data_IF_206454297063
#
_entry.id   IF_206454297063
#
_cell.length_a   1.000
_cell.length_b   1.000
_cell.length_c   1.000
_cell.angle_alpha   90.00
_cell.angle_beta   90.00
_cell.angle_gamma   90.00
#
_symmetry.space_group_name_H-M   'P 1'
#
loop_
_entity.id
_entity.type
_entity.pdbx_description
1 polymer ?
#
# COMPACT_ATOMS: atom_id res chain seq x y z
N UNK A 1 -13.82 -7.28 37.94
CA UNK A 1 -13.50 -8.50 38.07
C UNK A 1 -12.33 -8.52 39.02
N UNK A 2 -11.09 -7.78 38.76
CA UNK A 2 -9.94 -7.77 39.09
C UNK A 2 -10.40 -7.15 40.65
N UNK A 3 -11.11 -6.31 41.14
CA UNK A 3 -11.24 -6.28 42.52
C UNK A 3 -11.99 -6.89 43.69
N UNK A 4 -13.02 -8.05 43.01
CA UNK A 4 -13.81 -8.66 43.80
C UNK A 4 -13.37 -10.21 44.30
N UNK A 5 -12.16 -11.08 43.64
CA UNK A 5 -10.95 -11.98 44.16
C UNK A 5 -10.22 -11.37 45.86
N UNK A 6 -9.44 -10.07 45.73
CA UNK A 6 -8.90 -9.32 46.74
C UNK A 6 -9.94 -9.21 47.71
N UNK A 7 -11.21 -8.56 47.58
CA UNK A 7 -11.72 -8.34 48.15
C UNK A 7 -12.86 -9.04 49.02
N UNK A 8 -13.33 -9.97 48.42
CA UNK A 8 -13.71 -11.78 49.38
C UNK A 8 -12.48 -12.21 50.57
N UNK A 9 -10.73 -12.24 49.91
CA UNK A 9 -9.74 -12.86 50.24
C UNK A 9 -9.30 -11.78 52.01
N UNK A 10 -9.87 -10.62 51.73
CA UNK A 10 -9.96 -9.63 52.62
C UNK A 10 -10.54 -9.51 53.90
N UNK A 11 -12.13 -9.99 53.25
CA UNK A 11 -13.10 -10.02 53.73
C UNK A 11 -12.91 -10.85 55.42
N UNK A 12 -12.46 -12.01 54.90
CA UNK A 12 -12.70 -12.99 55.72
C UNK A 12 -11.35 -12.95 57.09
N UNK A 13 -10.86 -12.17 56.88
CA UNK A 13 -9.79 -11.76 57.86
C UNK A 13 -10.60 -11.13 59.20
N UNK A 14 -10.58 -11.60 60.63
CA UNK A 14 -11.12 -10.95 61.32
C UNK A 14 -10.15 -9.85 62.35
N UNK A 15 -10.42 -9.08 62.22
CA UNK A 15 -9.69 -7.72 62.37
C UNK A 15 -8.58 -7.86 63.28
N UNK A 16 -9.18 -8.46 64.75
CA UNK A 16 -8.22 -9.11 65.55
C UNK A 16 -6.77 -9.78 65.29
N UNK A 17 -6.87 -10.35 64.01
CA UNK A 17 -5.85 -10.67 63.26
C UNK A 17 -4.90 -10.20 62.32
N UNK A 18 -5.20 -8.67 62.20
CA UNK A 18 -4.57 -8.09 60.99
C UNK A 18 -3.56 -7.18 61.84
N UNK A 19 -3.92 -6.95 63.01
CA UNK A 19 -2.81 -6.36 63.54
C UNK A 19 -1.73 -6.95 64.42
N UNK A 20 -1.92 -8.61 64.86
CA UNK A 20 -1.15 -9.24 65.26
C UNK A 20 -0.17 -10.35 63.99
N UNK A 21 -0.61 -10.59 63.37
CA UNK A 21 0.17 -11.39 61.83
C UNK A 21 0.61 -10.94 60.98
N UNK A 22 0.10 -9.72 61.00
CA UNK A 22 0.63 -8.82 59.64
C UNK A 22 2.94 -8.95 59.52
N UNK A 23 2.96 -9.24 60.50
CA UNK A 23 4.56 -9.56 60.44
C UNK A 23 5.25 -10.66 59.83
N UNK A 24 4.51 -11.75 60.42
CA UNK A 24 5.25 -13.15 59.72
C UNK A 24 4.34 -14.07 59.16
N UNK A 25 4.00 -12.81 57.79
CA UNK A 25 3.01 -14.36 56.65
C UNK A 25 4.47 -13.98 55.58
N UNK A 26 4.74 -15.48 55.57
CA UNK A 26 5.78 -16.15 54.84
C UNK A 26 5.80 -14.83 53.06
N UNK A 27 7.00 -14.51 53.48
CA UNK A 27 7.89 -13.65 52.70
C UNK A 27 8.04 -14.23 50.96
N UNK A 28 7.69 -15.29 50.90
CA UNK A 28 7.84 -16.04 49.65
C UNK A 28 7.19 -15.43 48.64
N UNK A 29 5.71 -15.40 48.58
CA UNK A 29 4.63 -15.09 47.62
C UNK A 29 4.87 -13.80 47.44
N UNK A 30 4.92 -12.79 48.30
CA UNK A 30 4.75 -11.48 48.11
C UNK A 30 6.22 -11.43 46.49
N UNK A 31 7.51 -12.25 46.90
CA UNK A 31 8.08 -12.15 46.07
C UNK A 31 8.43 -12.87 44.15
N UNK A 32 7.28 -13.96 44.77
CA UNK A 32 7.21 -14.74 43.24
C UNK A 32 5.82 -13.36 42.95
N UNK A 33 5.07 -13.00 43.42
CA UNK A 33 3.99 -12.19 42.73
C UNK A 33 4.56 -10.84 42.15
N UNK A 34 5.94 -10.19 42.54
CA UNK A 34 6.74 -9.14 41.95
C UNK A 34 7.04 -9.82 40.67
N UNK A 35 7.75 -11.19 41.16
CA UNK A 35 8.61 -11.61 39.47
C UNK A 35 7.93 -11.52 38.53
N UNK A 36 6.49 -12.19 38.94
CA UNK A 36 5.70 -12.16 37.67
C UNK A 36 5.62 -10.77 37.07
N UNK A 37 4.73 -9.74 38.09
CA UNK A 37 4.67 -8.78 37.72
C UNK A 37 5.32 -7.97 36.63
N UNK A 38 6.91 -8.21 37.15
CA UNK A 38 8.13 -7.23 36.59
C UNK A 38 8.13 -8.45 34.89
N UNK A 39 7.58 -9.76 35.06
CA UNK A 39 8.12 -10.28 33.81
C UNK A 39 7.29 -10.17 32.89
N UNK A 40 5.39 -9.58 33.63
CA UNK A 40 4.60 -9.40 32.79
C UNK A 40 4.74 -7.93 32.39
N UNK A 41 5.17 -6.66 32.89
CA UNK A 41 5.75 -5.64 32.15
C UNK A 41 7.17 -5.66 31.44
N UNK A 42 7.77 -6.67 31.32
CA UNK A 42 8.74 -6.46 30.86
C UNK A 42 8.60 -7.40 29.42
N UNK A 43 7.62 -8.30 29.23
CA UNK A 43 7.11 -8.98 28.40
C UNK A 43 5.96 -7.49 27.79
N UNK A 44 5.57 -6.73 27.99
CA UNK A 44 4.38 -5.85 27.69
C UNK A 44 5.12 -4.86 26.93
N UNK A 45 6.69 -4.46 27.69
CA UNK A 45 7.42 -3.37 27.01
C UNK A 45 8.24 -4.10 25.83
N UNK A 46 8.67 -5.38 25.81
CA UNK A 46 9.24 -6.17 24.45
C UNK A 46 8.42 -5.90 23.50
N UNK A 47 6.89 -6.37 23.80
CA UNK A 47 6.32 -6.07 22.54
C UNK A 47 6.18 -4.68 21.99
N UNK A 48 5.60 -3.42 22.67
CA UNK A 48 5.68 -2.11 22.65
C UNK A 48 6.99 -1.96 22.02
N UNK A 49 8.49 -2.60 22.44
CA UNK A 49 8.97 -1.94 21.81
C UNK A 49 9.37 -2.48 19.94
N UNK A 50 8.93 -4.09 19.78
CA UNK A 50 9.11 -4.24 18.57
C UNK A 50 7.89 -3.64 17.57
N UNK A 51 7.17 -3.46 18.30
CA UNK A 51 5.80 -2.68 17.40
C UNK A 51 6.15 -1.08 17.15
N UNK A 52 6.56 -0.75 17.99
CA UNK A 52 7.22 0.55 17.48
C UNK A 52 7.79 0.83 16.20
N UNK A 53 9.12 -0.42 16.63
CA UNK A 53 10.38 -0.73 15.63
C UNK A 53 9.78 -0.93 14.59
N UNK A 54 8.67 -1.84 13.90
CA UNK A 54 8.42 -2.15 13.16
C UNK A 54 7.44 -1.22 12.70
N UNK A 55 6.51 -0.40 13.23
CA UNK A 55 5.64 0.78 12.72
C UNK A 55 6.84 1.82 12.09
N UNK A 56 8.01 2.67 12.91
CA UNK A 56 8.98 3.39 12.30
C UNK A 56 9.65 2.62 11.37
N UNK A 57 9.78 1.14 10.97
CA UNK A 57 10.57 0.86 9.70
C UNK A 57 9.09 0.84 8.36
N UNK A 58 7.44 0.77 8.91
CA UNK A 58 6.80 0.97 7.67
C UNK A 58 7.24 1.89 7.54
N UNK A 59 6.88 2.85 7.73
CA UNK A 59 6.27 4.70 7.51
C UNK A 59 7.68 5.05 7.00
N UNK A 60 9.33 4.47 7.25
CA UNK A 60 9.82 5.04 6.63
C UNK A 60 10.12 4.21 5.88
N UNK A 61 10.15 2.92 5.33
CA UNK A 61 10.21 2.01 3.87
C UNK A 61 10.08 3.08 2.43
N UNK A 62 10.55 2.78 1.99
CA UNK A 62 10.52 3.48 0.19
C UNK A 62 9.46 2.59 -0.29
N UNK A 63 8.32 2.76 -0.44
CA UNK A 63 7.47 1.79 -1.32
C UNK A 63 7.79 1.66 -3.15
N UNK A 64 8.87 2.86 -3.28
CA UNK A 64 9.10 2.78 -4.92
C UNK A 64 8.44 3.47 -5.60
N UNK A 65 6.94 4.57 -5.04
CA UNK A 65 6.43 5.28 -5.30
C UNK A 65 6.18 7.17 -4.51
N UNK A 66 6.56 7.67 -5.11
CA UNK A 66 6.04 8.99 -4.50
C UNK A 66 5.08 9.52 -4.07
N UNK A 67 4.74 9.34 -2.38
CA UNK A 67 3.49 9.33 -1.90
C UNK A 67 2.88 10.76 -1.91
N UNK A 68 3.58 11.89 -1.56
CA UNK A 68 3.83 13.19 -0.82
C UNK A 68 2.57 13.85 -2.32
N UNK A 69 1.59 14.46 -1.66
CA UNK A 69 0.87 15.05 -2.29
C UNK A 69 0.16 14.03 -3.60
N UNK A 70 0.09 12.60 -3.70
CA UNK A 70 -0.81 11.98 -4.67
C UNK A 70 -2.50 11.77 -3.95
N UNK A 71 -3.24 11.84 -4.57
CA UNK A 71 -4.26 11.71 -4.15
C UNK A 71 -5.22 10.73 -4.92
N UNK A 72 -6.26 10.27 -4.32
CA UNK A 72 -6.70 9.16 -5.45
C UNK A 72 -8.43 9.01 -5.11
N UNK A 73 -9.26 8.89 -6.20
CA UNK A 73 -10.89 8.71 -6.19
C UNK A 73 -10.82 7.96 -7.19
N UNK A 74 -12.34 7.14 -6.93
CA UNK A 74 -12.33 5.99 -7.96
C UNK A 74 -14.11 6.14 -8.54
N UNK A 75 -14.34 5.68 -9.40
CA UNK A 75 -15.31 6.09 -9.93
C UNK A 75 -15.64 5.35 -11.20
N UNK A 76 -16.45 4.63 -11.98
CA UNK A 76 -16.63 4.28 -13.07
C UNK A 76 -17.40 5.22 -14.23
N UNK A 77 -16.64 5.17 -15.54
CA UNK A 77 -17.20 6.22 -16.55
C UNK A 77 -16.62 5.75 -17.67
N UNK A 78 -17.28 6.02 -18.96
CA UNK A 78 -16.51 5.78 -20.28
C UNK A 78 -15.11 6.12 -20.21
N UNK A 79 -14.37 4.96 -20.95
CA UNK A 79 -13.12 5.34 -21.08
C UNK A 79 -13.04 7.03 -21.95
N UNK A 80 -14.02 7.38 -22.91
CA UNK A 80 -13.68 8.57 -23.19
C UNK A 80 -14.13 9.75 -22.24
N UNK A 81 -14.89 10.07 -21.18
CA UNK A 81 -15.05 10.49 -20.37
C UNK A 81 -14.21 10.71 -19.23
N UNK A 82 -13.41 9.36 -18.93
CA UNK A 82 -11.81 9.42 -18.28
C UNK A 82 -10.97 10.13 -19.06
N UNK A 83 -10.51 10.41 -20.53
CA UNK A 83 -9.43 10.84 -20.61
C UNK A 83 -10.19 12.26 -20.60
N UNK A 84 -11.11 12.68 -20.81
CA UNK A 84 -11.54 13.86 -20.96
C UNK A 84 -11.54 14.81 -19.59
N UNK A 85 -11.70 13.94 -18.28
CA UNK A 85 -11.60 14.34 -17.05
C UNK A 85 -10.36 14.56 -16.79
N UNK A 86 -9.39 13.66 -16.77
CA UNK A 86 -7.66 13.86 -16.93
C UNK A 86 -6.98 15.09 -17.82
N UNK A 87 -7.41 14.58 -18.60
CA UNK A 87 -7.05 16.27 -19.52
C UNK A 87 -7.61 17.89 -18.66
N UNK A 88 -8.57 17.64 -18.50
CA UNK A 88 -9.08 18.59 -17.54
C UNK A 88 -8.51 19.02 -15.92
N UNK A 89 -8.31 17.68 -15.43
CA UNK A 89 -7.35 17.90 -13.97
C UNK A 89 -5.81 18.60 -14.72
N UNK A 90 -5.36 17.89 -15.73
CA UNK A 90 -4.05 18.13 -15.64
C UNK A 90 -4.28 19.96 -16.34
N UNK A 91 -4.89 20.87 -16.52
CA UNK A 91 -4.53 21.77 -16.53
C UNK A 91 -5.30 22.35 -15.34
N UNK A 92 -5.38 22.14 -14.43
CA UNK A 92 -5.36 22.58 -13.08
C UNK A 92 -4.63 23.77 -12.29
N UNK A 93 -4.63 24.38 -12.21
CA UNK A 93 -3.34 24.76 -11.18
C UNK A 93 -2.58 24.02 -9.97
N UNK A 94 -3.53 23.78 -9.17
CA UNK A 94 -3.35 22.81 -8.15
C UNK A 94 -2.83 21.35 -7.97
N UNK A 95 -2.73 21.44 -10.05
CA UNK A 95 -2.13 19.84 -10.17
C UNK A 95 -0.68 19.69 -11.04
N UNK A 96 0.09 19.04 -10.53
CA UNK A 96 1.11 18.65 -11.06
C UNK A 96 1.15 17.76 -12.10
N UNK A 97 0.25 16.56 -12.12
CA UNK A 97 0.07 15.43 -13.03
C UNK A 97 -1.06 15.13 -12.48
N UNK A 98 -1.98 14.08 -13.39
CA UNK A 98 -3.10 13.20 -13.21
C UNK A 98 -3.15 12.31 -14.10
N UNK A 99 -3.36 10.82 -13.80
CA UNK A 99 -3.61 9.68 -14.44
C UNK A 99 -4.78 8.68 -14.18
N UNK A 100 -4.81 7.59 -14.28
CA UNK A 100 -5.56 6.81 -14.72
C UNK A 100 -5.66 5.22 -14.77
N UNK A 101 -5.84 4.79 -13.89
CA UNK A 101 -5.99 3.54 -14.26
C UNK A 101 -6.86 2.17 -13.68
N UNK A 102 -6.91 0.86 -13.90
CA UNK A 102 -8.12 0.33 -13.12
C UNK A 102 -8.41 -0.22 -11.95
N UNK A 103 -6.85 -0.03 -11.16
CA UNK A 103 -6.94 -0.69 -9.77
C UNK A 103 -6.20 1.06 -9.09
N UNK A 104 -6.04 1.52 -7.83
CA UNK A 104 -5.50 2.48 -7.18
C UNK A 104 -4.22 1.59 -7.01
N UNK A 105 -3.00 2.52 -6.50
CA UNK A 105 -1.91 2.17 -6.22
C UNK A 105 -1.80 0.83 -4.94
N UNK A 106 -3.18 1.22 -4.19
CA UNK A 106 -2.60 0.39 -3.15
C UNK A 106 -3.66 -1.08 -2.92
N UNK A 107 -4.61 -1.01 -4.45
CA UNK A 107 -5.97 -1.36 -4.96
C UNK A 107 -5.58 -3.15 -5.24
N UNK A 108 -6.19 -4.04 -5.31
CA UNK A 108 -6.01 -5.59 -5.45
C UNK A 108 -5.87 -5.24 -7.10
N UNK A 109 -4.44 -5.31 -8.00
CA UNK A 109 -4.22 -5.70 -9.34
C UNK A 109 -4.67 -6.84 -9.80
N UNK A 110 -5.76 -7.00 -10.89
CA UNK A 110 -5.57 -8.44 -11.50
C UNK A 110 -4.39 -9.30 -11.69
N UNK A 111 -4.63 -10.75 -12.23
CA UNK A 111 -3.85 -11.49 -11.77
C UNK A 111 -4.06 -12.55 -12.52
N UNK A 112 -2.65 -12.62 -13.38
CA UNK A 112 -2.59 -14.08 -14.40
C UNK A 112 -1.36 -14.93 -13.90
N UNK A 113 -1.09 -15.98 -14.60
CA UNK A 113 -0.05 -16.82 -14.62
C UNK A 113 1.21 -15.92 -15.52
N UNK A 114 2.40 -15.98 -14.50
CA UNK A 114 3.82 -15.52 -15.09
C UNK A 114 4.29 -17.12 -15.89
N UNK A 115 3.86 -17.35 -16.96
CA UNK A 115 4.37 -18.34 -18.09
C UNK A 115 5.76 -17.90 -18.56
N UNK A 116 6.57 -19.19 -17.91
CA UNK A 116 7.69 -18.90 -18.54
C UNK A 116 7.84 -19.95 -19.97
N UNK A 117 9.32 -20.03 -20.26
CA UNK A 117 9.49 -19.62 -22.15
C UNK A 117 9.32 -21.40 -22.26
N UNK A 118 9.34 -22.26 -21.83
CA UNK A 118 8.66 -23.67 -21.56
C UNK A 118 6.98 -23.85 -21.80
N UNK A 119 6.26 -22.90 -21.57
CA UNK A 119 4.88 -22.83 -21.01
C UNK A 119 4.51 -23.13 -19.64
N UNK A 120 5.46 -23.40 -19.04
CA UNK A 120 5.10 -23.80 -17.51
C UNK A 120 4.75 -22.27 -16.51
N UNK A 121 3.59 -22.19 -16.00
CA UNK A 121 3.57 -21.66 -14.95
C UNK A 121 4.57 -21.25 -13.91
N UNK A 122 4.87 -20.31 -13.58
CA UNK A 122 6.05 -20.31 -12.23
C UNK A 122 5.75 -19.70 -11.42
N UNK A 123 4.96 -18.37 -11.39
CA UNK A 123 4.15 -17.70 -10.31
C UNK A 123 3.05 -16.66 -10.76
N UNK A 124 2.40 -16.12 -10.26
CA UNK A 124 1.51 -14.87 -10.25
C UNK A 124 1.61 -13.84 -9.89
N UNK A 125 1.57 -13.31 -11.73
CA UNK A 125 1.77 -12.08 -12.12
C UNK A 125 0.77 -10.84 -11.88
N UNK A 126 0.61 -9.87 -11.43
CA UNK A 126 -0.33 -8.60 -10.89
C UNK A 126 0.07 -8.05 -11.83
N UNK A 127 -1.32 -7.54 -12.52
CA UNK A 127 -1.26 -6.07 -13.44
C UNK A 127 -1.66 -5.19 -13.58
N UNK A 128 -1.85 -3.77 -13.69
CA UNK A 128 -2.84 -3.09 -13.76
C UNK A 128 -3.08 -2.46 -15.18
N UNK A 129 -4.23 -2.06 -15.53
CA UNK A 129 -4.33 -1.49 -17.06
C UNK A 129 -3.87 -0.14 -16.68
N UNK A 130 -3.28 0.80 -17.19
CA UNK A 130 -3.07 2.32 -16.92
C UNK A 130 -3.01 3.41 -18.18
N UNK A 131 -3.16 4.27 -17.95
CA UNK A 131 -2.31 5.28 -18.61
C UNK A 131 -0.83 5.32 -18.94
N UNK A 132 -0.69 5.82 -20.16
CA UNK A 132 1.20 6.21 -20.62
C UNK A 132 1.67 6.98 -19.69
N UNK A 133 1.00 7.58 -18.80
CA UNK A 133 1.45 8.68 -17.71
C UNK A 133 1.34 8.39 -16.42
N UNK A 134 1.07 7.10 -16.31
CA UNK A 134 1.08 6.56 -14.46
C UNK A 134 2.24 6.39 -14.19
N UNK A 135 3.20 5.63 -14.82
CA UNK A 135 4.35 5.73 -13.85
C UNK A 135 5.27 7.06 -13.47
N UNK A 136 5.54 7.81 -14.40
CA UNK A 136 5.49 9.13 -14.03
C UNK A 136 4.88 10.29 -13.10
N UNK A 137 3.31 9.94 -13.04
CA UNK A 137 2.30 10.39 -11.94
C UNK A 137 3.10 9.65 -10.33
N UNK A 138 3.16 8.47 -10.46
CA UNK A 138 3.32 7.63 -9.30
C UNK A 138 4.91 7.75 -8.98
N UNK A 139 5.56 8.65 -9.84
CA UNK A 139 7.04 8.84 -9.71
C UNK A 139 7.80 7.44 -9.59
N UNK A 140 7.04 6.39 -10.44
CA UNK A 140 7.87 5.05 -10.62
C UNK A 140 9.06 4.93 -11.61
N UNK A 141 10.36 4.64 -10.89
CA UNK A 141 11.71 4.63 -11.32
C UNK A 141 11.71 3.83 -12.41
N UNK A 142 12.15 3.78 -13.67
CA UNK A 142 12.15 3.34 -14.89
C UNK A 142 13.84 3.02 -14.94
N UNK A 143 14.33 1.67 -15.01
CA UNK A 143 15.77 1.04 -14.74
C UNK A 143 16.38 0.95 -15.92
N UNK A 144 15.54 0.34 -16.67
CA UNK A 144 15.92 -0.29 -18.30
C UNK A 144 14.50 -0.07 -19.45
N UNK A 145 15.09 0.56 -20.33
CA UNK A 145 14.31 0.79 -21.39
C UNK A 145 13.74 2.18 -21.34
N UNK A 146 12.19 2.51 -21.62
CA UNK A 146 11.23 3.82 -21.90
C UNK A 146 9.95 3.27 -21.21
N UNK A 147 9.40 4.71 -21.18
CA UNK A 147 7.72 4.85 -20.38
C UNK A 147 6.90 4.44 -21.58
N UNK A 148 5.84 3.68 -21.15
CA UNK A 148 4.70 3.68 -22.04
C UNK A 148 4.38 4.58 -22.85
N UNK A 149 4.87 4.31 -24.28
CA UNK A 149 3.29 5.46 -25.39
C UNK A 149 2.42 5.09 -26.32
N UNK A 150 2.83 3.43 -26.92
CA UNK A 150 1.56 2.62 -27.46
C UNK A 150 0.82 2.28 -26.91
N UNK A 151 -0.70 1.86 -26.88
CA UNK A 151 -1.60 1.38 -26.82
C UNK A 151 -1.02 -0.52 -27.01
N UNK A 152 -1.14 -1.07 -25.74
CA UNK A 152 -0.27 -2.53 -25.52
C UNK A 152 0.98 -2.37 -24.99
N UNK A 153 1.38 -1.16 -24.64
CA UNK A 153 3.06 -0.62 -24.58
C UNK A 153 2.86 -1.65 -22.66
N UNK A 154 4.29 -2.74 -22.21
CA UNK A 154 3.77 -2.99 -21.07
C UNK A 154 5.34 -2.72 -19.89
N UNK A 155 5.13 -2.30 -19.23
CA UNK A 155 6.23 -2.09 -18.37
C UNK A 155 6.31 -3.32 -17.31
N UNK A 156 7.63 -3.99 -17.12
CA UNK A 156 7.39 -4.89 -15.99
C UNK A 156 8.77 -4.47 -14.67
N UNK A 157 8.44 -5.13 -13.46
CA UNK A 157 9.25 -4.68 -12.58
C UNK A 157 10.22 -5.42 -12.21
N UNK A 158 11.40 -5.88 -11.99
CA UNK A 158 12.31 -6.24 -11.54
C UNK A 158 11.98 -7.79 -11.29
N UNK A 159 11.21 -8.23 -10.55
CA UNK A 159 11.18 -9.17 -9.80
C UNK A 159 10.31 -10.10 -11.27
N UNK A 160 9.79 -9.57 -12.41
CA UNK A 160 9.35 -10.45 -13.50
C UNK A 160 10.87 -10.64 -14.03
N UNK A 161 11.67 -9.82 -14.58
CA UNK A 161 13.12 -10.37 -15.44
C UNK A 161 13.60 -11.29 -14.39
N UNK A 162 13.70 -11.06 -12.63
CA UNK A 162 14.55 -12.18 -12.10
C UNK A 162 13.92 -13.41 -11.95
N UNK A 163 12.30 -13.62 -11.78
CA UNK A 163 11.24 -14.58 -12.55
C UNK A 163 11.69 -15.77 -13.19
N UNK A 164 11.77 -14.81 -14.59
CA UNK A 164 12.19 -15.32 -16.12
C UNK A 164 12.90 -15.33 -16.16
N UNK A 165 14.43 -15.15 -15.55
CA UNK A 165 15.60 -15.12 -15.66
C UNK A 165 16.48 -14.97 -16.95
N UNK A 166 15.65 -13.22 -17.00
CA UNK A 166 16.20 -12.69 -18.65
C UNK A 166 17.23 -11.87 -18.04
N UNK A 167 18.39 -12.46 -18.48
CA UNK A 167 19.78 -12.22 -18.02
C UNK A 167 20.26 -11.07 -19.31
N UNK A 168 19.88 -11.20 -20.28
CA UNK A 168 19.64 -10.41 -21.78
C UNK A 168 19.07 -9.17 -21.86
N UNK A 169 18.32 -8.90 -20.25
CA UNK A 169 17.31 -7.64 -20.63
C UNK A 169 15.83 -8.26 -21.00
N UNK A 170 15.13 -7.57 -20.25
CA UNK A 170 13.52 -8.07 -21.15
C UNK A 170 13.24 -6.85 -21.74
N UNK A 171 13.63 -5.70 -22.44
CA UNK A 171 13.42 -4.71 -23.66
C UNK A 171 12.73 -5.21 -25.00
N UNK A 172 11.63 -5.23 -25.48
CA UNK A 172 11.66 -6.44 -26.63
C UNK A 172 11.19 -7.63 -26.75
N UNK A 173 11.05 -7.94 -25.33
CA UNK A 173 10.00 -9.35 -25.20
C UNK A 173 8.54 -9.27 -24.90
N UNK A 174 7.90 -10.36 -24.76
CA UNK A 174 6.72 -10.56 -24.75
C UNK A 174 6.14 -11.61 -23.42
N UNK A 175 5.38 -11.22 -22.60
CA UNK A 175 4.80 -11.73 -21.69
C UNK A 175 3.64 -13.20 -22.34
N UNK A 176 3.55 -14.52 -22.01
CA UNK A 176 3.06 -15.12 -23.34
C UNK A 176 1.49 -15.25 -23.31
N UNK A 177 1.01 -14.72 -21.48
CA UNK A 177 -0.35 -14.51 -21.37
C UNK A 177 -1.11 -13.85 -21.76
N UNK A 178 -0.75 -12.50 -22.71
CA UNK A 178 -1.33 -10.90 -22.53
C UNK A 178 -1.88 -10.70 -24.35
N UNK A 179 -2.85 -11.90 -24.53
CA UNK A 179 -3.77 -11.98 -26.22
C UNK A 179 -3.65 -10.78 -27.05
N UNK A 180 -3.39 -9.41 -26.08
CA UNK A 180 -3.25 -7.76 -26.61
C UNK A 180 -2.05 -7.12 -26.66
N UNK A 181 -1.30 -7.59 -24.81
CA UNK A 181 -0.73 -6.59 -24.37
C UNK A 181 0.69 -7.27 -25.32
N UNK A 182 1.13 -5.76 -25.77
CA UNK A 182 2.21 -5.75 -26.49
C UNK A 182 3.69 -5.91 -25.93
N UNK A 183 4.66 -5.72 -26.28
CA UNK A 183 6.05 -5.55 -26.42
C UNK A 183 6.24 -4.98 -24.67
N UNK A 184 7.56 -5.74 -24.23
CA UNK A 184 7.99 -4.87 -23.13
C UNK A 184 8.47 -3.80 -23.24
N UNK A 185 8.72 -2.60 -22.73
CA UNK A 185 8.74 -1.78 -23.62
C UNK A 185 9.77 -0.84 -22.48
N UNK A 186 9.92 -1.24 -21.14
CA UNK A 186 10.95 -0.86 -19.82
C UNK A 186 10.81 -1.92 -18.93
N UNK A 187 11.49 -1.33 -18.01
CA UNK A 187 11.66 -2.39 -16.64
C UNK A 187 11.76 -1.15 -15.67
N UNK A 188 10.78 -0.87 -14.59
CA UNK A 188 10.82 -0.55 -13.13
C UNK A 188 11.19 -1.11 -12.19
N UNK A 189 11.77 -0.11 -11.12
CA UNK A 189 12.45 -0.35 -10.24
C UNK A 189 10.96 -1.35 -9.08
N UNK A 190 11.49 -2.31 -8.26
CA UNK A 190 10.50 -3.26 -7.52
C UNK A 190 9.55 -2.11 -6.97
N UNK A 191 8.21 -2.25 -6.81
CA UNK A 191 7.23 -1.05 -6.43
C UNK A 191 6.22 -1.95 -5.24
N UNK A 192 6.00 -1.46 -3.88
CA UNK A 192 5.80 -2.33 -2.81
C UNK A 192 3.87 -2.06 -3.06
N UNK A 193 3.48 -2.55 -3.51
CA UNK A 193 1.47 -2.35 -3.63
C UNK A 193 0.66 -3.59 -3.03
N UNK A 194 2.01 -4.28 -2.03
CA UNK A 194 1.45 -5.03 -0.98
C UNK A 194 1.97 -5.11 0.76
N UNK A 195 1.49 -5.37 1.52
CA UNK A 195 2.01 -5.94 3.09
C UNK A 195 3.64 -6.44 3.18
N UNK A 196 4.34 -5.52 3.67
CA UNK A 196 6.12 -5.92 3.83
C UNK A 196 5.74 -7.74 4.36
N UNK A 197 4.87 -8.01 5.09
CA UNK A 197 4.87 -9.39 5.18
C UNK A 197 5.07 -10.20 4.03
N UNK A 198 4.49 -10.04 3.16
CA UNK A 198 4.44 -10.83 1.73
C UNK A 198 5.74 -10.71 0.98
N UNK A 199 6.28 -11.56 0.19
CA UNK A 199 7.78 -11.30 -0.84
C UNK A 199 7.19 -10.33 -2.00
N UNK A 200 7.92 -9.80 -2.79
CA UNK A 200 7.23 -8.59 -3.77
C UNK A 200 7.12 -9.59 -4.90
N UNK A 201 5.85 -9.16 -5.42
CA UNK A 201 5.46 -9.82 -6.54
C UNK A 201 5.44 -9.58 -8.13
N UNK A 202 5.94 -10.27 -9.06
CA UNK A 202 5.71 -9.99 -9.89
C UNK A 202 4.70 -9.06 -10.76
N UNK A 203 5.00 -7.77 -11.51
CA UNK A 203 3.90 -6.93 -11.64
C UNK A 203 4.43 -6.30 -12.59
N UNK A 204 3.15 -6.14 -13.64
CA UNK A 204 3.33 -5.38 -15.10
C UNK A 204 1.98 -4.02 -14.81
N UNK A 205 2.46 -3.05 -15.61
CA UNK A 205 2.06 -1.73 -15.69
C UNK A 205 1.30 -2.41 -17.12
N UNK A 206 0.09 -2.32 -18.02
CA UNK A 206 -0.45 -2.33 -19.39
C UNK A 206 -0.54 -0.69 -19.52
N UNK A 207 -0.68 -0.44 -20.66
CA UNK A 207 -1.08 0.99 -21.31
C UNK A 207 -2.62 0.69 -22.36
N UNK A 208 -3.49 0.87 -21.71
CA UNK A 208 -4.72 0.86 -22.00
C UNK A 208 -5.77 1.93 -22.21
N UNK A 209 -6.43 2.21 -23.12
CA UNK A 209 -7.25 3.43 -23.31
C UNK A 209 -8.56 3.33 -22.57
N UNK A 210 -9.16 1.68 -22.22
CA UNK A 210 -10.14 1.31 -21.87
C UNK A 210 -9.95 1.63 -20.25
N UNK A 211 -8.81 2.24 -19.60
CA UNK A 211 -8.56 2.61 -17.86
C UNK A 211 -9.30 3.80 -17.52
N UNK A 212 -10.78 3.41 -16.72
CA UNK A 212 -11.79 4.64 -16.08
C UNK A 212 -12.57 4.13 -15.05
N UNK A 213 -11.74 3.61 -13.89
CA UNK A 213 -11.91 3.29 -12.75
C UNK A 213 -11.20 4.14 -11.86
N UNK A 214 -9.87 3.99 -11.79
CA UNK A 214 -9.72 4.95 -10.43
C UNK A 214 -8.43 6.24 -11.32
N UNK A 215 -8.89 7.49 -10.19
CA UNK A 215 -8.00 8.53 -10.62
C UNK A 215 -7.41 8.90 -9.83
N UNK A 216 -5.99 9.02 -10.68
CA UNK A 216 -4.93 9.46 -9.51
C UNK A 216 -4.31 10.64 -9.83
N UNK A 217 -4.18 11.53 -8.70
CA UNK A 217 -3.84 13.27 -9.33
C UNK A 217 -2.46 13.48 -7.93
N UNK A 218 -1.45 13.93 -8.49
CA UNK A 218 -0.50 14.39 -7.96
C UNK A 218 -0.68 16.19 -7.53
N UNK A 219 -0.65 16.65 -6.69
CA UNK A 219 -1.26 17.97 -6.41
C UNK A 219 -0.01 18.57 -6.47
N UNK A 220 0.02 20.07 -6.64
CA UNK A 220 1.27 21.09 -6.35
C UNK A 220 1.29 21.43 -4.69
N UNK A 221 2.31 21.52 -3.92
CA UNK A 221 2.49 22.37 -2.71
C UNK A 221 1.49 23.70 -2.55
N UNK A 222 1.12 24.26 -1.59
CA UNK A 222 0.69 23.09 -0.69
C UNK A 222 -0.30 22.37 -0.71
N UNK A 223 -0.13 21.37 -0.05
CA UNK A 223 -1.31 19.88 -0.73
C UNK A 223 -2.38 20.06 0.11
N UNK A 224 -2.94 20.57 1.26
CA UNK A 224 -3.97 20.61 2.04
C UNK A 224 -4.84 21.66 1.16
N UNK A 225 -4.19 22.58 0.79
CA UNK A 225 -4.73 23.72 0.51
C UNK A 225 -5.47 23.22 -1.58
N UNK A 226 -4.09 22.84 -2.26
CA UNK A 226 -5.00 21.83 -3.45
C UNK A 226 -5.62 21.09 -3.37
N UNK A 227 -5.65 20.48 -2.22
CA UNK A 227 -6.72 19.18 -2.55
C UNK A 227 -7.86 19.54 -2.11
N UNK A 228 -8.35 20.77 -1.51
CA UNK A 228 -9.49 21.51 -1.20
C UNK A 228 -10.50 22.10 -2.16
N UNK A 229 -9.42 22.86 -2.95
CA UNK A 229 -9.18 23.55 -3.91
C UNK A 229 -9.64 22.36 -5.26
N UNK A 230 -9.08 20.97 -5.74
CA UNK A 230 -9.50 20.10 -6.38
C UNK A 230 -10.74 19.85 -5.91
N UNK A 231 -11.24 19.11 -4.91
CA UNK A 231 -12.16 18.73 -4.38
C UNK A 231 -13.63 19.55 -4.66
N UNK A 232 -13.69 21.35 -4.28
CA UNK A 232 -14.12 22.45 -4.64
C UNK A 232 -13.86 22.38 -6.13
N UNK A 233 -13.18 22.18 -6.89
CA UNK A 233 -13.42 22.41 -8.88
C UNK A 233 -14.33 21.15 -8.92
N UNK A 234 -14.78 20.01 -8.61
CA UNK A 234 -15.13 18.73 -8.76
C UNK A 234 -16.65 18.68 -8.82
N UNK A 235 -16.76 19.32 -7.49
CA UNK A 235 -18.23 19.20 -7.23
C UNK A 235 -19.19 20.39 -8.19
N UNK A 236 -18.41 21.35 -8.51
CA UNK A 236 -18.76 22.62 -9.63
C UNK A 236 -18.98 21.92 -10.95
N UNK A 237 -18.34 20.81 -10.99
CA UNK A 237 -18.19 20.06 -12.35
C UNK A 237 -19.04 18.71 -13.20
N UNK A 238 -18.60 18.71 -11.87
CA UNK A 238 -19.07 16.97 -11.86
C UNK A 238 -20.12 16.65 -11.14
N UNK A 239 -21.01 17.46 -10.70
CA UNK A 239 -21.95 17.56 -9.34
C UNK A 239 -23.58 16.66 -9.63
N UNK A 240 -22.65 15.97 -10.68
CA UNK A 240 -23.62 14.38 -10.57
C UNK A 240 -23.19 13.23 -10.14
N UNK A 241 -21.81 13.17 -10.32
CA UNK A 241 -20.83 12.20 -9.73
C UNK A 241 -19.93 12.95 -8.36
N UNK A 242 -20.88 12.65 -7.12
CA UNK A 242 -19.85 12.76 -6.02
C UNK A 242 -18.58 11.77 -6.25
N UNK A 243 -17.61 12.69 -6.88
CA UNK A 243 -15.96 12.48 -6.67
C UNK A 243 -15.29 12.96 -5.97
N UNK A 244 -14.90 12.52 -4.91
CA UNK A 244 -13.87 12.82 -3.46
C UNK A 244 -12.80 12.33 -4.02
N UNK A 245 -11.54 12.95 -4.26
CA UNK A 245 -10.25 12.34 -3.88
C UNK A 245 -9.87 12.82 -2.20
N UNK A 246 -8.87 11.30 -2.22
CA UNK A 246 -8.99 11.21 -1.00
C UNK A 246 -7.42 11.30 -0.91
N UNK A 247 -6.13 11.27 0.22
CA UNK A 247 -4.91 11.08 0.09
C UNK A 247 -4.59 9.73 0.00
#
# INVERSE_FOLDING_TARGET
VAGVLPGRLFSRIPVTQVFRRYTDGKKGWKRSLLFVQFMGVSFVMGILLVSLMQYHHLINSDMGIRTPGLVEAETWMSPEEAENMVNDLRRQPMVENATRSMHGVLGEYWTRGLIDNSGKRIETLMYNPCDKNYAETMGITIIEGKDMQNEGDVLVNEEVVRLMKWTDGAVGKRLNDFDKAGTIVGVFRNVRNTSFLYKQFPVALVYSHNTSHTFDVRLKQPYDESLKKLNEYMEQVHSTKALEFIP
#
